data_IF_588839877911
#
_entry.id   IF_588839877911
#
_cell.length_a   1.000
_cell.length_b   1.000
_cell.length_c   1.000
_cell.angle_alpha   90.00
_cell.angle_beta   90.00
_cell.angle_gamma   90.00
#
_symmetry.space_group_name_H-M   'P 1'
#
loop_
_entity.id
_entity.type
_entity.pdbx_description
1 polymer ?
#
# COMPACT_ATOMS: atom_id res chain seq x y z
N UNK A 1 -3.57 -30.19 -13.28
CA UNK A 1 -1.65 -29.32 -14.62
C UNK A 1 -2.29 -28.13 -15.35
N UNK A 2 -3.92 -27.73 -15.57
CA UNK A 2 -4.21 -26.31 -16.22
C UNK A 2 -4.43 -25.42 -15.49
N UNK A 3 -5.05 -25.98 -14.09
CA UNK A 3 -5.19 -24.85 -12.86
C UNK A 3 -3.75 -24.47 -12.33
N UNK A 4 -2.85 -25.18 -11.93
CA UNK A 4 -1.24 -25.22 -11.14
C UNK A 4 -0.77 -24.29 -12.04
N UNK A 5 -1.07 -24.33 -13.07
CA UNK A 5 0.11 -23.07 -14.05
C UNK A 5 -0.57 -22.02 -14.06
N UNK A 6 -2.11 -22.00 -14.03
CA UNK A 6 -2.40 -20.14 -13.49
C UNK A 6 -2.28 -19.98 -11.86
N UNK A 7 -2.05 -20.41 -11.19
CA UNK A 7 -1.77 -20.59 -9.65
C UNK A 7 -0.27 -19.71 -9.68
N UNK A 8 1.01 -20.67 -10.41
CA UNK A 8 2.23 -20.05 -10.53
C UNK A 8 2.16 -18.90 -11.32
N UNK A 9 1.53 -18.39 -12.46
CA UNK A 9 1.80 -17.21 -12.97
C UNK A 9 0.84 -16.11 -12.28
N UNK A 10 -0.08 -16.61 -11.55
CA UNK A 10 -0.80 -15.13 -10.34
C UNK A 10 0.55 -14.53 -9.64
N UNK A 11 0.95 -16.12 -9.18
CA UNK A 11 2.07 -15.66 -7.98
C UNK A 11 3.32 -14.79 -8.39
N UNK A 12 3.44 -14.82 -9.64
CA UNK A 12 4.91 -14.53 -10.11
C UNK A 12 4.51 -12.96 -10.67
N UNK A 13 3.22 -12.63 -11.15
CA UNK A 13 3.00 -11.67 -11.45
C UNK A 13 2.32 -10.62 -9.97
N UNK A 14 1.85 -11.04 -8.80
CA UNK A 14 1.82 -10.37 -7.70
C UNK A 14 2.88 -10.01 -6.92
N UNK A 15 4.05 -10.78 -6.62
CA UNK A 15 5.38 -10.07 -6.31
C UNK A 15 5.93 -8.59 -6.77
N UNK A 16 6.39 -8.40 -7.85
CA UNK A 16 6.72 -7.20 -9.05
C UNK A 16 5.83 -6.25 -8.67
N UNK A 17 4.42 -6.84 -8.99
CA UNK A 17 3.10 -5.27 -8.55
C UNK A 17 3.26 -5.08 -7.42
N UNK A 18 3.37 -5.76 -6.01
CA UNK A 18 3.55 -5.16 -5.30
C UNK A 18 4.72 -4.30 -4.60
N UNK A 19 6.15 -4.98 -5.25
CA UNK A 19 7.69 -4.29 -5.31
C UNK A 19 7.13 -2.83 -6.09
N UNK A 20 6.60 -3.28 -6.69
CA UNK A 20 6.51 -1.78 -8.14
C UNK A 20 5.13 -0.89 -7.00
N UNK A 21 4.51 -1.04 -6.83
CA UNK A 21 3.08 -0.38 -5.57
C UNK A 21 4.20 0.60 -4.07
N UNK A 22 4.87 -0.55 -3.55
CA UNK A 22 5.18 0.14 -2.33
C UNK A 22 5.89 1.28 -2.95
N UNK A 23 7.43 1.21 -3.94
CA UNK A 23 8.22 1.46 -4.54
C UNK A 23 7.22 2.94 -4.85
N UNK A 24 6.45 2.95 -5.90
CA UNK A 24 5.54 4.13 -6.07
C UNK A 24 5.08 5.00 -4.85
N UNK A 25 4.43 4.40 -3.95
CA UNK A 25 3.64 5.03 -2.65
C UNK A 25 4.94 5.57 -1.83
N UNK A 26 6.02 4.77 -1.87
CA UNK A 26 7.01 5.50 -0.90
C UNK A 26 8.20 6.44 -1.58
N UNK A 27 8.22 6.90 -3.07
CA UNK A 27 8.38 7.52 -3.81
C UNK A 27 7.53 9.16 -3.67
N UNK A 28 5.93 8.87 -3.44
CA UNK A 28 4.98 9.75 -3.58
C UNK A 28 4.76 10.25 -1.62
N UNK A 29 5.62 9.24 -0.79
CA UNK A 29 5.47 10.28 0.31
C UNK A 29 6.79 10.79 0.80
N UNK A 30 7.68 10.50 0.26
CA UNK A 30 9.32 11.41 0.45
C UNK A 30 9.22 12.50 -0.92
N UNK A 31 8.61 12.61 -1.97
CA UNK A 31 8.46 14.02 -2.99
C UNK A 31 7.45 14.91 -1.96
N UNK A 32 8.11 15.91 -2.46
CA UNK A 32 7.90 18.07 -2.20
C UNK A 32 7.25 18.40 -3.08
N UNK A 33 6.18 17.41 -4.27
CA UNK A 33 5.75 17.55 -5.15
C UNK A 33 4.46 18.25 -4.88
N UNK A 34 4.05 18.00 -3.60
CA UNK A 34 2.25 18.41 -3.50
C UNK A 34 2.29 19.55 -3.55
N UNK A 35 1.18 20.27 -3.37
CA UNK A 35 1.04 21.67 -3.20
C UNK A 35 0.85 22.08 -1.76
N UNK A 36 1.35 22.19 -1.27
CA UNK A 36 2.17 22.65 0.30
C UNK A 36 3.44 22.00 -0.02
N UNK A 37 4.34 21.44 -0.51
CA UNK A 37 5.54 20.85 -0.74
C UNK A 37 5.54 19.48 0.07
N UNK A 38 6.68 19.60 0.71
CA UNK A 38 6.55 18.15 1.80
C UNK A 38 5.58 17.97 2.48
N UNK A 39 4.85 16.47 2.66
CA UNK A 39 3.73 16.07 3.21
C UNK A 39 4.19 16.39 4.67
N UNK A 40 5.34 15.69 5.13
CA UNK A 40 6.17 15.41 6.54
C UNK A 40 6.60 16.58 7.24
N UNK A 41 7.03 18.00 6.28
CA UNK A 41 7.61 19.24 7.14
C UNK A 41 6.44 20.23 6.54
N UNK A 42 6.22 20.36 5.45
CA UNK A 42 5.53 21.65 5.64
C UNK A 42 3.84 21.70 5.60
N UNK A 43 3.25 20.43 5.51
CA UNK A 43 1.99 20.12 5.17
C UNK A 43 1.58 19.66 6.70
N UNK A 44 1.87 19.25 7.57
CA UNK A 44 1.67 18.65 8.95
C UNK A 44 0.83 19.80 9.72
N UNK A 45 0.75 21.04 9.73
CA UNK A 45 -0.13 22.42 10.87
C UNK A 45 -1.34 21.94 10.50
N UNK A 46 -2.22 20.98 9.72
CA UNK A 46 -3.70 20.85 9.90
C UNK A 46 -3.67 19.45 10.33
N UNK A 47 -4.75 19.16 11.04
CA UNK A 47 -5.33 18.23 11.57
C UNK A 47 -5.65 16.76 10.68
N UNK A 48 -6.80 17.42 9.39
CA UNK A 48 -6.65 16.41 8.55
C UNK A 48 -5.74 15.76 7.74
N UNK A 49 -4.61 16.62 7.56
CA UNK A 49 -3.30 16.01 6.67
C UNK A 49 -2.36 15.44 7.74
N UNK A 50 -2.70 15.33 9.18
CA UNK A 50 -2.32 14.24 10.01
C UNK A 50 -2.81 12.77 10.22
N UNK A 51 -3.99 12.82 10.01
CA UNK A 51 -4.75 11.87 9.61
C UNK A 51 -4.70 11.52 8.14
N UNK A 52 -4.20 11.67 7.12
CA UNK A 52 -3.59 11.47 5.76
C UNK A 52 -2.52 10.84 5.86
N UNK A 53 -1.44 11.25 6.81
CA UNK A 53 -0.28 11.08 6.80
C UNK A 53 -0.08 9.85 7.79
N UNK A 54 -0.90 9.49 8.51
CA UNK A 54 -0.76 8.23 9.74
C UNK A 54 -1.57 6.80 8.96
N UNK A 55 -2.54 7.32 7.72
CA UNK A 55 -3.16 6.35 6.92
C UNK A 55 -2.25 6.24 5.71
N UNK A 56 -1.85 6.90 5.26
CA UNK A 56 -0.61 6.59 4.04
C UNK A 56 0.38 5.82 4.63
N UNK A 57 1.06 6.27 5.75
CA UNK A 57 2.59 5.79 6.44
C UNK A 57 1.84 4.39 6.88
N UNK A 58 0.74 4.27 7.51
CA UNK A 58 0.09 2.80 8.40
C UNK A 58 0.03 2.04 7.15
N UNK A 59 -0.40 2.31 5.76
CA UNK A 59 -0.97 1.26 4.68
C UNK A 59 0.51 0.63 3.85
N UNK A 60 1.34 2.21 3.76
CA UNK A 60 2.57 1.58 3.62
C UNK A 60 3.43 0.90 3.79
N UNK A 61 3.51 1.00 5.59
CA UNK A 61 3.85 -0.02 6.32
C UNK A 61 3.64 -1.26 6.33
N UNK A 62 1.89 -1.69 6.52
CA UNK A 62 1.62 -2.59 6.19
C UNK A 62 1.86 -3.83 4.35
N UNK A 63 1.65 -2.75 3.65
CA UNK A 63 2.27 -3.49 2.14
C UNK A 63 3.69 -3.74 2.45
N UNK A 64 4.61 -3.12 3.16
CA UNK A 64 5.94 -3.61 3.69
C UNK A 64 6.08 -4.92 4.06
N UNK A 65 5.30 -5.03 5.22
CA UNK A 65 5.61 -6.13 5.84
C UNK A 65 4.74 -7.19 5.38
N UNK A 66 3.58 -6.98 4.43
CA UNK A 66 3.56 -8.09 3.59
C UNK A 66 4.92 -9.05 2.64
N UNK A 67 5.02 -7.49 1.70
CA UNK A 67 6.42 -7.81 1.25
C UNK A 67 7.31 -8.52 2.02
N UNK A 68 7.50 -8.26 2.97
CA UNK A 68 8.81 -9.09 3.52
C UNK A 68 8.28 -10.47 3.66
N UNK A 69 7.50 -10.72 4.33
CA UNK A 69 6.57 -12.02 4.43
C UNK A 69 7.03 -12.82 3.01
N UNK A 70 6.77 -12.13 2.07
CA UNK A 70 6.74 -12.89 0.92
C UNK A 70 8.18 -13.27 0.33
N UNK A 71 8.72 -12.39 0.44
CA UNK A 71 10.22 -12.16 0.56
C UNK A 71 10.89 -13.43 1.05
N UNK A 72 10.82 -13.50 1.93
CA UNK A 72 11.63 -14.65 3.71
C UNK A 72 10.44 -15.88 2.96
N UNK A 73 9.12 -15.61 2.75
CA UNK A 73 8.62 -17.03 2.72
C UNK A 73 8.87 -17.76 1.09
N UNK A 74 9.60 -16.88 0.40
CA UNK A 74 10.27 -17.39 -1.38
C UNK A 74 11.59 -18.15 -0.50
N UNK A 75 12.20 -17.79 0.08
CA UNK A 75 13.35 -18.22 0.50
C UNK A 75 13.70 -19.51 1.85
N UNK A 76 12.43 -19.17 1.97
CA UNK A 76 12.61 -20.57 3.04
C UNK A 76 11.10 -21.22 3.18
N UNK A 77 10.92 -22.17 2.55
CA UNK A 77 9.73 -23.25 1.75
C UNK A 77 9.15 -23.74 3.22
N UNK A 78 9.85 -23.91 4.41
CA UNK A 78 9.70 -24.25 6.01
C UNK A 78 9.19 -23.33 6.61
N UNK A 79 9.16 -22.16 6.11
CA UNK A 79 8.94 -21.02 7.25
C UNK A 79 7.16 -20.71 7.77
N UNK A 80 6.31 -20.88 6.52
CA UNK A 80 5.15 -20.81 6.78
C UNK A 80 4.16 -21.68 5.84
N UNK A 81 3.96 -22.49 6.53
CA UNK A 81 2.95 -23.48 5.67
C UNK A 81 1.72 -23.74 5.92
N UNK A 82 0.63 -22.78 5.55
CA UNK A 82 -0.95 -23.35 5.98
C UNK A 82 -1.68 -22.15 5.22
N UNK A 83 -2.92 -22.74 5.01
CA UNK A 83 -4.03 -21.52 4.53
C UNK A 83 -4.70 -20.97 5.20
N UNK A 84 -4.44 -20.84 6.42
CA UNK A 84 -5.14 -19.82 7.38
C UNK A 84 -4.19 -18.39 6.86
N UNK A 85 -2.47 -18.91 7.02
CA UNK A 85 -1.79 -17.55 6.65
C UNK A 85 -1.59 -16.81 5.17
N UNK A 86 -2.42 -17.21 4.22
CA UNK A 86 -2.51 -16.81 3.05
C UNK A 86 -4.14 -15.86 3.19
N UNK A 87 -5.10 -16.33 3.81
CA UNK A 87 -5.74 -15.78 4.06
C UNK A 87 -5.86 -14.84 5.05
N UNK A 88 -4.83 -14.62 6.11
CA UNK A 88 -4.73 -13.40 7.04
C UNK A 88 -4.01 -12.41 6.16
N UNK A 89 -2.69 -12.52 5.28
CA UNK A 89 -1.68 -11.91 4.75
C UNK A 89 -2.97 -11.10 3.50
N UNK A 90 -4.08 -11.99 3.30
CA UNK A 90 -4.63 -11.11 1.84
C UNK A 90 -6.11 -10.09 2.48
N UNK A 91 -6.08 -10.53 4.07
CA UNK A 91 -6.94 -9.23 4.82
C UNK A 91 -6.05 -8.34 5.53
N UNK A 92 -4.93 -8.47 5.15
CA UNK A 92 -3.72 -7.36 5.87
C UNK A 92 -3.64 -6.25 4.26
N UNK A 93 -3.87 -7.29 3.43
CA UNK A 93 -3.39 -6.20 1.84
C UNK A 93 -4.84 -5.73 2.08
N UNK A 94 -5.87 -5.83 1.81
CA UNK A 94 -7.03 -5.34 1.75
C UNK A 94 -7.24 -3.99 2.67
N UNK A 95 -7.06 -4.04 3.86
CA UNK A 95 -7.16 -3.39 4.94
C UNK A 95 -5.68 -2.08 4.61
N UNK A 96 -4.57 -2.71 4.16
CA UNK A 96 -3.64 -1.59 3.72
C UNK A 96 -3.79 -0.86 3.00
N UNK A 97 -4.41 -1.64 1.49
CA UNK A 97 -4.79 -0.99 0.55
C UNK A 97 -6.12 -0.06 0.38
N UNK A 98 -7.20 -0.01 1.29
CA UNK A 98 -7.76 0.23 1.52
C UNK A 98 -7.83 1.66 2.26
N UNK A 99 -6.80 1.63 3.00
CA UNK A 99 -6.00 2.65 4.41
C UNK A 99 -4.77 3.70 3.45
N UNK A 100 -4.60 3.07 2.48
CA UNK A 100 -3.48 4.23 1.23
C UNK A 100 -4.76 4.85 0.57
N UNK A 101 -5.70 4.19 -0.31
CA UNK A 101 -6.79 4.71 -0.97
C UNK A 101 -7.43 5.98 -0.19
N UNK A 102 -8.18 5.75 0.96
CA UNK A 102 -8.74 6.69 2.33
C UNK A 102 -7.65 7.85 2.52
N UNK A 103 -6.71 7.53 2.20
CA UNK A 103 -6.12 8.55 2.79
C UNK A 103 -5.11 9.72 1.42
N UNK A 104 -5.38 9.16 0.79
CA UNK A 104 -5.44 9.99 -0.57
C UNK A 104 -6.65 10.42 -1.23
N UNK A 105 -7.97 9.98 -1.27
CA UNK A 105 -9.20 10.20 -0.85
C UNK A 105 -9.17 11.48 -0.28
N UNK A 106 -8.97 11.27 0.89
CA UNK A 106 -9.36 12.26 1.98
C UNK A 106 -8.54 13.77 1.61
N UNK A 107 -7.08 13.55 0.84
CA UNK A 107 -6.15 14.21 1.31
C UNK A 107 -6.63 15.00 -0.53
N UNK A 108 -6.94 14.42 -1.02
CA UNK A 108 -7.72 15.14 -2.57
C UNK A 108 -8.97 15.97 -2.38
N UNK A 109 -9.98 15.27 -1.61
CA UNK A 109 -10.85 15.87 -1.24
C UNK A 109 -10.74 17.55 -0.82
N UNK A 110 -9.77 17.71 0.41
CA UNK A 110 -9.58 18.59 1.08
C UNK A 110 -8.47 19.32 0.46
N UNK A 111 -7.63 19.52 -0.39
CA UNK A 111 -7.16 20.61 -1.10
C UNK A 111 -7.34 20.37 -2.44
N UNK A 112 -7.98 19.20 -3.54
CA UNK A 112 -8.32 19.54 -4.42
C UNK A 112 -10.02 19.73 -4.71
N UNK A 113 -10.43 20.48 -4.61
CA UNK A 113 -11.95 20.58 -4.57
C UNK A 113 -12.59 20.08 -6.13
N UNK A 114 -11.78 20.70 -7.20
CA UNK A 114 -11.80 20.35 -8.88
C UNK A 114 -11.84 18.81 -9.42
N UNK A 115 -11.40 17.91 -8.54
CA UNK A 115 -11.25 16.34 -8.76
C UNK A 115 -12.93 15.69 -9.20
N UNK A 116 -12.56 14.89 -10.46
CA UNK A 116 -14.04 14.59 -10.84
C UNK A 116 -15.13 13.75 -9.73
N UNK A 117 -14.55 13.32 -8.74
CA UNK A 117 -15.47 12.62 -8.01
C UNK A 117 -16.09 13.81 -6.92
N UNK A 118 -15.67 14.90 -6.94
CA UNK A 118 -16.42 15.61 -6.40
C UNK A 118 -17.53 16.94 -7.18
N UNK A 119 -17.26 16.58 -7.96
CA UNK A 119 -18.20 17.45 -9.07
C UNK A 119 -19.71 17.00 -9.03
#
# INVERSE_FOLDING_TARGET
MYVEKHIIQSKSLHFPLLALSIGLLGYALATADWPCGNLYTQCFKTIPIIIVLILLSAGVGGLGLIFLCDLFGACNSKWIPGPVCTTIKLMILFVSASAVLTGNLLYTYWKLPYWSYTL
#
